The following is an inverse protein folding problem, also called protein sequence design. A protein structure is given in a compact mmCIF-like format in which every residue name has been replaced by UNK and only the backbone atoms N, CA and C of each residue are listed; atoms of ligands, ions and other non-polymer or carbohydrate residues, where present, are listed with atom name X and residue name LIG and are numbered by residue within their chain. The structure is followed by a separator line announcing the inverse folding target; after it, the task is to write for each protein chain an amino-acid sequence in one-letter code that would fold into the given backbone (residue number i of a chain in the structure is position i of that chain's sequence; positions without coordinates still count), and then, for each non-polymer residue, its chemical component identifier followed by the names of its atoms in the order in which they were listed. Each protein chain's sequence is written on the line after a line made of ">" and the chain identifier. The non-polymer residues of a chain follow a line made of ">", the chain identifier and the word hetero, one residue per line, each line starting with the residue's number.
data_IF_462135954307
#
_entry.id   IF_462135954307
#
_cell.length_a   1.000
_cell.length_b   1.000
_cell.length_c   1.000
_cell.angle_alpha   90.00
_cell.angle_beta   90.00
_cell.angle_gamma   90.00
#
_symmetry.space_group_name_H-M   'P 1'
#
loop_
_entity.id
_entity.type
_entity.pdbx_description
1 polymer ?
#
# COMPACT_ATOMS: atom_id res chain seq x y z
N UNK A 1 -28.44 18.03 -5.93
CA UNK A 1 -29.65 18.68 -6.42
C UNK A 1 -30.29 17.45 -7.48
N UNK A 2 -31.59 17.36 -7.60
CA UNK A 2 -32.48 17.42 -6.52
C UNK A 2 -32.64 15.87 -6.20
N UNK A 3 -33.45 15.24 -5.27
CA UNK A 3 -34.62 15.11 -5.09
C UNK A 3 -35.33 14.20 -6.09
N UNK A 4 -36.74 13.08 -6.39
CA UNK A 4 -37.50 13.30 -4.72
C UNK A 4 -37.82 11.76 -4.90
N UNK A 5 -38.27 11.53 -3.33
CA UNK A 5 -39.83 10.47 -3.05
C UNK A 5 -40.71 10.17 -3.58
N UNK A 6 -41.36 9.77 -3.92
CA UNK A 6 -43.17 9.73 -4.24
C UNK A 6 -43.49 8.42 -3.53
N UNK A 7 -44.55 8.84 -2.19
CA UNK A 7 -45.30 7.66 -1.18
C UNK A 7 -46.78 8.38 -2.40
N UNK A 8 -47.36 7.29 -2.28
CA UNK A 8 -48.64 6.96 -2.71
C UNK A 8 -49.94 6.78 -1.69
N UNK A 9 -50.91 7.52 -1.31
CA UNK A 9 -51.47 7.44 -0.03
C UNK A 9 -53.15 6.83 -0.99
N UNK A 10 -53.10 5.56 -1.09
CA UNK A 10 -54.56 5.36 -1.45
C UNK A 10 -55.74 5.26 -0.29
N UNK A 11 -57.12 6.11 -0.63
CA UNK A 11 -57.80 6.81 0.16
C UNK A 11 -58.89 5.18 0.48
N UNK A 12 -59.61 5.18 1.42
CA UNK A 12 -61.09 4.74 1.89
C UNK A 12 -62.09 5.38 1.88
N UNK A 13 -63.53 5.26 1.50
CA UNK A 13 -64.28 5.06 1.81
C UNK A 13 -65.07 3.70 1.88
N UNK A 14 -66.49 3.69 2.81
CA UNK A 14 -67.40 4.51 3.41
C UNK A 14 -68.05 3.11 4.67
N UNK A 15 -68.12 3.48 5.72
CA UNK A 15 -69.58 4.13 6.30
C UNK A 15 -71.02 3.14 5.92
N UNK A 16 -71.32 2.14 7.14
CA UNK A 16 -72.43 1.79 7.33
C UNK A 16 -72.85 1.53 9.10
N UNK A 17 -73.49 2.29 9.42
CA UNK A 17 -74.14 2.27 11.26
C UNK A 17 -75.40 1.67 11.40
N UNK A 18 -75.62 0.94 12.69
CA UNK A 18 -75.67 0.29 13.83
C UNK A 18 -76.41 -0.19 13.92
N UNK A 19 -76.27 -1.24 14.77
CA UNK A 19 -77.49 -1.97 16.15
C UNK A 19 -77.00 -2.01 17.18
N UNK A 20 -77.63 -1.26 17.71
CA UNK A 20 -78.00 -0.78 19.98
C UNK A 20 -77.41 -3.13 20.35
N UNK A 21 -77.03 -2.38 21.54
CA UNK A 21 -77.51 -3.03 22.87
C UNK A 21 -76.38 -3.04 23.46
N UNK A 22 -75.97 -2.27 24.76
CA UNK A 22 -75.76 -2.69 26.01
C UNK A 22 -76.71 -2.87 27.25
N UNK A 23 -76.28 -3.08 28.51
CA UNK A 23 -75.35 -3.90 28.77
C UNK A 23 -75.50 -5.29 29.58
N UNK A 24 -74.49 -6.30 29.01
CA UNK A 24 -74.57 -7.89 30.37
C UNK A 24 -73.00 -7.68 30.71
N UNK A 25 -73.74 -7.30 32.14
CA UNK A 25 -72.12 -6.85 33.21
C UNK A 25 -72.17 -8.45 33.29
N UNK A 26 -70.93 -8.82 32.60
CA UNK A 26 -70.03 -10.13 33.06
C UNK A 26 -68.93 -9.58 33.68
N UNK A 27 -69.12 -9.69 35.21
CA UNK A 27 -67.71 -9.85 36.38
C UNK A 27 -66.44 -10.11 35.32
N UNK A 28 -66.31 -8.81 36.05
CA UNK A 28 -64.57 -8.88 35.83
C UNK A 28 -64.16 -9.96 36.93
N UNK A 29 -63.61 -11.08 36.37
CA UNK A 29 -62.74 -12.35 36.94
C UNK A 29 -61.26 -12.07 37.40
N UNK A 30 -61.50 -11.77 38.71
CA UNK A 30 -60.24 -11.33 39.50
C UNK A 30 -58.76 -11.87 38.95
N UNK A 31 -59.13 -13.15 38.94
CA UNK A 31 -58.63 -14.44 38.57
C UNK A 31 -57.14 -13.79 37.18
N UNK A 32 -56.87 -12.47 36.46
CA UNK A 32 -55.94 -11.88 35.25
C UNK A 32 -54.70 -11.84 36.01
N UNK A 33 -54.27 -11.21 37.75
CA UNK A 33 -53.91 -10.74 38.03
C UNK A 33 -52.43 -12.04 37.92
N UNK A 34 -52.49 -13.04 38.05
CA UNK A 34 -51.47 -14.10 38.40
C UNK A 34 -50.89 -14.24 37.00
N UNK A 35 -51.70 -14.43 35.36
CA UNK A 35 -50.95 -15.01 34.61
C UNK A 35 -50.24 -13.76 33.66
N UNK A 36 -51.03 -12.76 33.97
CA UNK A 36 -49.52 -11.42 33.59
C UNK A 36 -48.36 -11.39 34.27
N UNK A 37 -48.61 -12.01 35.46
CA UNK A 37 -47.53 -11.62 36.38
C UNK A 37 -46.16 -12.80 36.10
N UNK A 38 -47.04 -13.80 35.67
CA UNK A 38 -46.10 -15.25 34.93
C UNK A 38 -45.41 -14.58 34.06
N UNK A 39 -46.81 -14.17 32.78
CA UNK A 39 -46.08 -13.88 31.67
C UNK A 39 -44.32 -12.76 31.61
N UNK A 40 -44.84 -11.56 32.30
CA UNK A 40 -44.12 -10.32 32.78
C UNK A 40 -42.52 -11.45 33.73
N UNK A 41 -42.73 -12.34 34.19
CA UNK A 41 -41.33 -13.39 34.71
C UNK A 41 -40.79 -13.71 33.29
N UNK A 42 -41.26 -14.57 32.83
CA UNK A 42 -41.09 -15.00 31.51
C UNK A 42 -40.19 -14.26 30.79
N UNK A 43 -40.72 -13.22 29.89
CA UNK A 43 -39.88 -11.89 29.43
C UNK A 43 -39.05 -11.52 29.86
N UNK A 44 -39.15 -11.08 31.04
CA UNK A 44 -38.01 -10.81 31.93
C UNK A 44 -36.78 -11.66 31.56
N UNK A 45 -36.91 -13.12 32.13
CA UNK A 45 -35.84 -14.30 31.98
C UNK A 45 -35.24 -14.52 30.86
N UNK A 46 -36.67 -14.44 29.62
CA UNK A 46 -36.09 -14.62 27.96
C UNK A 46 -35.07 -12.93 27.80
N UNK A 47 -35.69 -11.47 28.16
CA UNK A 47 -34.57 -10.81 27.99
C UNK A 47 -33.10 -10.68 27.87
N UNK A 48 -33.18 -11.67 29.22
CA UNK A 48 -31.80 -11.92 30.24
C UNK A 48 -30.96 -12.86 29.89
N UNK A 49 -31.74 -13.64 29.14
CA UNK A 49 -31.41 -14.77 28.16
C UNK A 49 -30.58 -14.25 26.95
N UNK A 50 -31.24 -13.23 26.31
CA UNK A 50 -31.08 -13.20 24.91
C UNK A 50 -29.80 -12.14 24.96
N UNK A 51 -29.92 -11.58 26.03
CA UNK A 51 -28.69 -10.19 26.33
C UNK A 51 -27.47 -11.27 26.41
N UNK A 52 -27.65 -12.06 27.61
CA UNK A 52 -26.10 -13.48 27.64
C UNK A 52 -25.83 -13.92 26.26
N UNK A 53 -26.41 -14.22 25.26
CA UNK A 53 -26.22 -14.55 24.07
C UNK A 53 -25.29 -13.59 23.33
N UNK A 54 -25.73 -12.46 23.56
CA UNK A 54 -25.60 -11.31 22.40
C UNK A 54 -24.50 -11.10 22.75
N UNK A 55 -23.83 -10.93 24.33
CA UNK A 55 -22.41 -10.32 24.87
C UNK A 55 -21.83 -11.37 24.26
N UNK A 56 -21.94 -12.70 24.59
CA UNK A 56 -21.01 -13.87 24.26
C UNK A 56 -20.74 -13.55 22.57
N UNK A 57 -21.81 -13.62 21.78
CA UNK A 57 -21.83 -13.57 20.31
C UNK A 57 -20.85 -12.46 20.17
N UNK A 58 -21.01 -11.04 20.53
CA UNK A 58 -19.94 -9.92 20.48
C UNK A 58 -18.70 -10.21 20.55
N UNK A 59 -18.29 -10.91 21.69
CA UNK A 59 -17.48 -11.22 22.29
C UNK A 59 -16.13 -12.12 21.24
N UNK A 60 -17.10 -12.69 20.72
CA UNK A 60 -16.71 -14.08 20.11
C UNK A 60 -16.18 -13.40 18.46
N UNK A 61 -17.04 -12.90 18.14
CA UNK A 61 -17.06 -11.72 16.78
C UNK A 61 -15.49 -11.16 16.72
N UNK A 62 -15.65 -9.78 17.93
CA UNK A 62 -14.55 -9.14 17.98
C UNK A 62 -13.21 -10.12 17.99
N UNK A 63 -13.34 -10.93 18.92
CA UNK A 63 -12.20 -11.87 19.05
C UNK A 63 -11.87 -12.74 17.36
N UNK A 64 -12.73 -12.69 16.90
CA UNK A 64 -12.32 -13.17 15.57
C UNK A 64 -12.03 -12.01 14.43
N UNK A 65 -12.49 -11.19 14.31
CA UNK A 65 -11.57 -9.83 13.70
C UNK A 65 -10.47 -9.44 14.06
N UNK A 66 -10.43 -9.88 15.54
CA UNK A 66 -9.05 -9.41 16.16
C UNK A 66 -7.87 -10.13 15.69
N UNK A 67 -7.94 -11.73 15.56
CA UNK A 67 -6.95 -12.69 15.10
C UNK A 67 -6.96 -12.61 13.43
N UNK A 68 -8.10 -12.34 12.53
CA UNK A 68 -7.59 -11.95 10.99
C UNK A 68 -6.99 -11.12 10.63
N UNK A 69 -7.24 -9.87 11.37
CA UNK A 69 -6.68 -8.52 11.54
C UNK A 69 -4.88 -8.88 11.33
N UNK A 70 -4.50 -9.40 12.73
CA UNK A 70 -3.20 -9.84 13.05
C UNK A 70 -2.96 -10.77 12.19
N UNK A 71 -2.97 -11.74 11.84
CA UNK A 71 -2.93 -12.77 10.64
C UNK A 71 -2.60 -11.76 8.91
N UNK A 72 -3.88 -10.86 8.89
CA UNK A 72 -3.13 -9.91 7.65
C UNK A 72 -2.33 -9.14 7.61
N UNK A 73 -2.23 -8.58 9.06
CA UNK A 73 -0.95 -7.86 9.16
C UNK A 73 0.38 -7.78 9.39
N UNK A 74 0.56 -9.53 9.92
CA UNK A 74 1.94 -10.65 9.71
C UNK A 74 1.56 -10.51 8.02
N UNK A 75 0.90 -11.15 7.40
CA UNK A 75 1.37 -11.04 5.97
C UNK A 75 1.60 -9.78 5.04
N UNK A 76 1.21 -8.86 5.47
CA UNK A 76 1.26 -7.71 4.91
C UNK A 76 3.05 -7.52 5.54
N UNK A 77 3.53 -7.56 6.76
CA UNK A 77 4.41 -7.08 6.89
C UNK A 77 5.59 -8.06 5.89
N UNK A 78 5.15 -9.05 6.42
CA UNK A 78 6.21 -10.08 5.28
C UNK A 78 6.54 -9.39 3.66
N UNK A 79 5.27 -9.29 3.22
CA UNK A 79 5.47 -8.54 1.92
C UNK A 79 6.36 -7.41 1.50
N UNK A 80 5.58 -6.07 2.94
CA UNK A 80 6.98 -5.35 2.59
C UNK A 80 8.07 -5.62 2.97
N UNK A 81 8.57 -6.16 4.09
CA UNK A 81 10.14 -6.73 3.71
C UNK A 81 10.48 -7.58 2.97
N UNK A 82 9.96 -8.06 2.23
CA UNK A 82 10.07 -9.03 0.99
C UNK A 82 10.71 -7.74 -0.12
N UNK A 83 9.63 -6.93 -0.25
CA UNK A 83 9.63 -5.80 -1.33
C UNK A 83 11.13 -4.53 -0.61
N UNK A 84 11.31 -4.48 0.27
CA UNK A 84 12.28 -3.54 0.79
C UNK A 84 14.08 -4.17 0.39
N UNK A 85 13.79 -5.55 0.80
CA UNK A 85 15.05 -6.39 -0.09
C UNK A 85 15.15 -6.15 -1.19
N UNK A 86 14.22 -6.30 -2.00
CA UNK A 86 14.42 -6.21 -3.28
C UNK A 86 14.48 -5.13 -3.83
N UNK A 87 14.10 -4.18 -3.52
CA UNK A 87 14.70 -2.59 -3.63
C UNK A 87 15.93 -2.51 -3.73
N UNK A 88 16.40 -2.63 -2.44
CA UNK A 88 17.89 -2.68 -1.92
C UNK A 88 18.30 -3.13 -2.56
N UNK A 89 18.51 -4.41 -3.14
CA UNK A 89 19.04 -5.01 -3.96
C UNK A 89 19.09 -4.75 -4.87
N UNK A 90 18.54 -4.00 -6.14
CA UNK A 90 18.20 -3.53 -7.25
C UNK A 90 19.37 -2.27 -7.38
N UNK A 91 19.00 -1.69 -6.10
CA UNK A 91 19.40 -0.59 -5.67
C UNK A 91 21.25 -0.77 -5.30
N UNK A 92 21.67 -1.35 -4.80
CA UNK A 92 22.93 -2.13 -4.79
C UNK A 92 23.80 -2.50 -5.93
N UNK A 93 22.79 -3.42 -6.90
CA UNK A 93 23.23 -3.61 -8.01
C UNK A 93 23.81 -2.55 -9.12
N UNK A 94 22.31 -2.07 -9.21
CA UNK A 94 22.65 -0.30 -9.94
C UNK A 94 23.46 0.32 -9.71
N UNK A 95 23.69 0.34 -8.23
CA UNK A 95 25.28 1.02 -8.20
C UNK A 95 26.33 0.47 -8.53
N UNK A 96 26.58 -0.41 -8.25
CA UNK A 96 27.88 -1.68 -8.63
C UNK A 96 28.29 -1.16 -10.00
N UNK A 97 27.08 -1.78 -11.04
CA UNK A 97 26.93 -1.06 -12.21
C UNK A 97 27.49 0.28 -12.90
N UNK A 98 27.06 1.74 -12.29
CA UNK A 98 27.31 2.72 -12.20
C UNK A 98 28.76 3.03 -11.65
N UNK A 99 29.64 2.32 -10.92
CA UNK A 99 30.81 1.99 -10.34
C UNK A 99 32.21 1.60 -11.51
N UNK A 100 31.52 0.32 -12.19
CA UNK A 100 32.00 -0.32 -12.96
C UNK A 100 31.96 0.56 -14.15
N UNK A 101 31.27 0.94 -14.96
CA UNK A 101 31.25 1.95 -16.12
C UNK A 101 32.21 3.39 -15.52
N UNK A 102 32.23 4.04 -14.64
CA UNK A 102 32.84 4.83 -14.01
C UNK A 102 34.59 4.46 -13.99
N UNK A 103 34.72 3.44 -13.74
CA UNK A 103 36.56 2.67 -13.50
C UNK A 103 36.41 2.54 -15.11
N UNK A 104 35.91 2.24 -15.54
CA UNK A 104 36.31 1.76 -17.39
C UNK A 104 36.56 3.29 -18.20
N UNK A 105 35.38 4.10 -17.72
CA UNK A 105 35.83 5.72 -18.17
C UNK A 105 37.04 6.03 -17.70
N UNK A 106 37.72 5.89 -16.37
CA UNK A 106 38.53 6.40 -15.79
C UNK A 106 40.23 5.53 -16.40
N UNK A 107 39.80 4.70 -16.60
CA UNK A 107 41.20 3.88 -17.44
C UNK A 107 40.93 4.29 -18.49
N UNK A 108 39.81 4.28 -19.51
CA UNK A 108 40.45 4.51 -20.80
C UNK A 108 40.36 6.17 -20.71
N UNK A 109 40.43 7.43 -20.06
CA UNK A 109 40.79 8.59 -20.35
C UNK A 109 42.58 8.76 -19.83
N UNK A 110 42.88 8.01 -18.80
CA UNK A 110 44.04 7.88 -18.21
C UNK A 110 44.79 7.52 -19.68
N UNK A 111 44.42 5.84 -20.05
CA UNK A 111 44.92 5.52 -21.52
C UNK A 111 45.11 6.59 -22.83
N UNK A 112 44.12 6.94 -22.91
CA UNK A 112 44.15 8.56 -23.71
C UNK A 112 44.79 9.67 -23.82
N UNK A 113 45.24 9.78 -22.37
CA UNK A 113 46.43 10.94 -21.64
C UNK A 113 47.63 10.68 -22.04
N UNK A 114 47.82 9.23 -21.54
CA UNK A 114 49.13 9.10 -21.64
C UNK A 114 49.55 8.93 -23.46
N UNK A 115 48.74 8.66 -24.36
CA UNK A 115 48.17 8.74 -25.75
C UNK A 115 48.73 9.65 -26.49
N UNK A 116 48.05 11.02 -25.91
CA UNK A 116 48.18 12.23 -26.43
C UNK A 116 49.24 12.65 -25.73
N UNK A 117 50.05 12.39 -24.42
CA UNK A 117 51.24 13.02 -24.18
C UNK A 117 53.00 12.31 -25.01
N UNK A 118 52.41 10.86 -25.44
CA UNK A 118 53.57 10.60 -26.43
C UNK A 118 53.33 10.90 -27.99
N UNK A 119 52.54 10.90 -28.31
CA UNK A 119 52.33 11.81 -29.73
C UNK A 119 52.55 13.25 -29.37
N UNK A 120 52.68 14.12 -28.31
CA UNK A 120 52.91 15.47 -28.29
C UNK A 120 54.83 15.64 -27.87
N UNK A 121 55.01 14.50 -27.41
CA UNK A 121 56.15 14.31 -26.77
C UNK A 121 57.21 13.87 -28.48
N UNK A 122 57.18 13.14 -29.51
CA UNK A 122 57.82 12.61 -30.49
C UNK A 122 57.56 13.82 -31.54
N UNK A 123 55.90 14.32 -31.57
CA UNK A 123 55.88 16.11 -32.68
C UNK A 123 57.12 17.18 -32.12
N UNK A 124 57.14 17.04 -30.43
CA UNK A 124 58.18 18.12 -30.15
C UNK A 124 59.85 17.90 -30.37
N UNK A 125 59.79 16.38 -30.58
CA UNK A 125 61.12 15.96 -30.96
C UNK A 125 61.81 16.43 -32.51
N UNK A 126 60.43 16.10 -32.99
CA UNK A 126 60.55 16.24 -35.02
C UNK A 126 60.19 17.60 -34.70
N UNK A 127 59.60 18.64 -34.29
CA UNK A 127 59.67 20.38 -34.57
C UNK A 127 61.59 20.80 -33.75
N UNK A 128 61.86 20.09 -32.86
CA UNK A 128 63.19 20.22 -32.50
C UNK A 128 64.25 19.98 -33.71
N UNK A 129 64.01 18.92 -33.84
CA UNK A 129 65.16 18.29 -34.81
C UNK A 129 65.19 19.21 -36.07
N UNK A 130 63.88 19.65 -36.84
CA UNK A 130 63.55 20.60 -37.89
C UNK A 130 64.09 21.86 -37.47
N UNK A 131 63.88 22.42 -36.51
CA UNK A 131 64.47 23.64 -35.90
C UNK A 131 66.29 24.19 -36.05
N UNK A 132 66.44 22.67 -35.30
CA UNK A 132 68.37 22.40 -35.46
C UNK A 132 68.88 22.33 -37.33
N UNK A 133 68.46 21.81 -37.99
CA UNK A 133 68.39 21.77 -39.40
C UNK A 133 68.49 23.25 -40.15
N UNK A 134 66.58 23.90 -39.82
CA UNK A 134 66.83 25.36 -40.25
C UNK A 134 67.82 26.31 -39.86
N UNK A 135 68.60 25.82 -38.45
CA UNK A 135 69.41 27.54 -37.79
C UNK A 135 71.13 26.64 -38.28
N UNK A 136 71.18 25.21 -38.38
CA UNK A 136 72.73 24.94 -38.90
C UNK A 136 73.12 24.27 -40.31
N UNK A 137 71.98 24.43 -41.34
CA UNK A 137 71.93 23.85 -42.72
C UNK A 137 72.29 22.24 -42.57
N UNK A 138 72.59 21.58 -41.62
CA UNK A 138 72.90 20.02 -41.37
C UNK A 138 71.69 19.07 -40.98
N UNK A 139 71.31 18.35 -41.59
CA UNK A 139 70.36 17.22 -40.78
C UNK A 139 71.32 16.29 -39.98
N UNK A 140 70.23 16.16 -39.05
CA UNK A 140 71.06 15.14 -37.86
C UNK A 140 71.02 13.66 -38.38
N UNK A 141 72.00 13.02 -38.48
CA UNK A 141 72.23 11.08 -38.66
C UNK A 141 71.68 10.28 -37.32
N UNK A 142 70.22 9.70 -37.97
CA UNK A 142 70.12 8.78 -37.04
C UNK A 142 70.64 7.26 -37.27
N UNK A 143 71.38 6.98 -36.21
CA UNK A 143 71.44 5.58 -36.24
C UNK A 143 70.46 4.87 -35.86
N UNK A 144 70.11 4.01 -37.14
CA UNK A 144 69.22 2.93 -36.83
C UNK A 144 70.30 1.46 -36.51
N UNK A 145 70.34 0.99 -35.56
CA UNK A 145 71.07 -0.61 -35.62
C UNK A 145 69.80 -0.71 -35.73
N UNK A 146 69.08 -1.73 -36.04
CA UNK A 146 67.94 -3.08 -36.05
C UNK A 146 68.50 -4.09 -35.13
#
# INVERSE_FOLDING_TARGET
>A
MPSATETTTGKNPSIGRPTSILPEDHRLNPASTGLGSSEAKAYAWEKGQIEKIRKRYEKMQSEIIAWENEKKLTEKHEMERKKEELEQRKSTNLKHYYNKIARIDHIARGAKAQLEEKRKHEEFIVKEKARKIRSTGKTPFNCFCF
#
